data_IF_671777243610
#
_entry.id   IF_671777243610
#
_cell.length_a   1.000
_cell.length_b   1.000
_cell.length_c   1.000
_cell.angle_alpha   90.00
_cell.angle_beta   90.00
_cell.angle_gamma   90.00
#
_symmetry.space_group_name_H-M   'P 1'
#
loop_
_entity.id
_entity.type
_entity.pdbx_description
1 polymer ?
#
# COMPACT_ATOMS: atom_id res chain seq x y z
N UNK A 1 -5.83 -7.21 -0.77
CA UNK A 1 -5.86 -5.96 0.15
C UNK A 1 -5.33 -4.81 -0.90
N UNK A 2 -4.06 -5.37 -1.70
CA UNK A 2 -3.62 -4.12 -2.51
C UNK A 2 -4.27 -3.66 -3.57
N UNK A 3 -5.79 -4.22 -3.95
CA UNK A 3 -6.33 -4.06 -5.37
C UNK A 3 -7.33 -3.23 -4.42
N UNK A 4 -8.06 -3.39 -3.54
CA UNK A 4 -8.44 -2.92 -2.42
C UNK A 4 -8.59 -1.16 -2.52
N UNK A 5 -7.18 -1.22 -2.05
CA UNK A 5 -6.70 -0.04 -1.53
C UNK A 5 -6.21 0.73 -2.94
N UNK A 6 -5.82 0.77 -4.08
CA UNK A 6 -6.28 1.50 -5.21
C UNK A 6 -7.47 1.66 -5.59
N UNK A 7 -8.37 0.96 -5.43
CA UNK A 7 -9.80 1.76 -5.29
C UNK A 7 -10.23 2.61 -5.26
N UNK A 8 -9.79 2.68 -3.55
CA UNK A 8 -9.92 3.61 -2.34
C UNK A 8 -9.34 4.78 -2.80
N UNK A 9 -8.33 4.25 -3.39
CA UNK A 9 -6.93 5.81 -3.37
C UNK A 9 -7.68 6.30 -4.60
N UNK A 10 -8.37 5.76 -5.30
CA UNK A 10 -8.63 6.78 -6.85
C UNK A 10 -9.77 7.15 -6.89
N UNK A 11 -10.63 7.63 -5.63
CA UNK A 11 -12.11 7.91 -5.06
C UNK A 11 -11.80 9.63 -5.00
N UNK A 12 -12.90 10.31 -5.31
CA UNK A 12 -12.60 11.46 -5.28
C UNK A 12 -12.33 12.05 -4.05
N UNK A 13 -12.56 11.98 -2.91
CA UNK A 13 -12.20 11.90 -1.78
C UNK A 13 -10.60 11.95 -1.30
N UNK A 14 -10.10 11.17 -2.51
CA UNK A 14 -8.28 10.44 -2.21
C UNK A 14 -7.91 10.89 -3.31
N UNK A 15 -7.01 10.48 -4.25
CA UNK A 15 -6.05 10.80 -5.17
C UNK A 15 -7.40 11.83 -6.63
N UNK A 16 -8.34 11.33 -6.59
CA UNK A 16 -9.29 11.92 -7.33
C UNK A 16 -8.78 11.08 -8.94
N UNK A 17 -8.05 9.99 -8.95
CA UNK A 17 -7.21 9.83 -9.80
C UNK A 17 -8.98 8.64 -11.04
N UNK A 18 -8.41 9.72 -12.33
CA UNK A 18 -9.45 9.07 -14.07
C UNK A 18 -8.67 7.81 -14.47
N UNK A 19 -7.16 7.85 -14.25
CA UNK A 19 -7.17 6.52 -14.93
C UNK A 19 -5.87 5.56 -13.86
N UNK A 20 -5.82 4.30 -13.98
CA UNK A 20 -5.25 3.56 -13.38
C UNK A 20 -4.56 2.17 -13.93
N UNK A 21 -3.32 2.38 -14.37
CA UNK A 21 -2.53 1.38 -15.38
C UNK A 21 -2.89 1.42 -16.69
N UNK A 22 -3.23 2.79 -16.91
CA UNK A 22 -3.82 2.67 -18.21
C UNK A 22 -5.60 2.83 -18.69
N UNK A 23 -6.53 2.22 -17.29
CA UNK A 23 -7.68 2.02 -17.78
C UNK A 23 -8.39 3.05 -16.67
N UNK A 24 -9.55 3.51 -16.98
CA UNK A 24 -10.13 3.94 -16.42
C UNK A 24 -10.36 3.65 -15.00
N UNK A 25 -10.42 4.14 -13.82
CA UNK A 25 -10.78 4.07 -12.41
C UNK A 25 -12.25 3.68 -11.95
N UNK A 26 -12.71 2.63 -11.32
CA UNK A 26 -13.73 2.07 -10.79
C UNK A 26 -15.04 3.31 -10.68
N UNK A 27 -14.46 4.07 -10.11
CA UNK A 27 -15.47 4.95 -10.03
C UNK A 27 -15.87 5.86 -10.84
N UNK A 28 -14.95 5.82 -12.34
CA UNK A 28 -15.46 6.30 -13.97
C UNK A 28 -16.48 5.35 -14.28
N UNK A 29 -16.32 4.44 -13.97
CA UNK A 29 -16.88 3.54 -15.24
C UNK A 29 -18.17 3.61 -14.30
N UNK A 30 -18.36 3.28 -13.00
CA UNK A 30 -19.78 2.78 -12.52
C UNK A 30 -20.23 4.28 -12.05
N UNK A 31 -19.51 4.22 -10.49
CA UNK A 31 -20.17 5.26 -9.40
C UNK A 31 -18.90 4.96 -8.47
N UNK A 32 -19.44 6.52 -7.15
CA UNK A 32 -18.58 6.62 -6.43
C UNK A 32 -18.46 5.09 -4.97
N UNK A 33 -20.38 4.81 -4.94
CA UNK A 33 -20.77 3.79 -4.31
C UNK A 33 -20.22 2.11 -4.43
N UNK A 34 -19.94 2.22 -5.67
CA UNK A 34 -19.90 0.61 -6.13
C UNK A 34 -18.51 0.88 -6.03
N UNK A 35 -17.16 1.65 -6.41
CA UNK A 35 -16.00 1.85 -5.92
C UNK A 35 -15.92 1.42 -4.33
N UNK A 36 -16.75 2.16 -3.52
CA UNK A 36 -16.45 1.94 -2.09
C UNK A 36 -16.65 0.37 -1.65
N UNK A 37 -17.69 0.16 -1.99
CA UNK A 37 -18.71 -1.38 -2.11
C UNK A 37 -17.50 -2.61 -2.25
N UNK A 38 -17.19 -2.25 -3.70
CA UNK A 38 -16.31 -3.18 -3.92
C UNK A 38 -14.57 -3.04 -3.23
N UNK A 39 -13.94 -2.37 -2.78
CA UNK A 39 -12.84 -1.87 -2.07
C UNK A 39 -13.29 -2.79 -0.65
N UNK A 40 -14.32 -2.33 -0.08
CA UNK A 40 -14.58 -3.33 1.27
C UNK A 40 -14.80 -4.65 1.32
N UNK A 41 -15.87 -5.16 -0.04
CA UNK A 41 -16.00 -6.61 -0.21
C UNK A 41 -14.49 -6.98 -0.47
N UNK A 42 -13.71 -6.82 -1.06
CA UNK A 42 -12.10 -7.26 -1.31
C UNK A 42 -11.12 -6.96 -0.29
N UNK A 43 -11.64 -6.35 0.95
CA UNK A 43 -11.00 -6.35 2.04
C UNK A 43 -11.13 -7.39 2.84
N UNK A 44 -12.43 -7.05 2.97
CA UNK A 44 -13.28 -8.49 3.91
C UNK A 44 -12.71 -9.96 3.31
N UNK A 45 -13.34 -10.10 2.13
CA UNK A 45 -12.32 -11.31 1.17
C UNK A 45 -11.06 -11.61 1.57
N UNK A 46 -10.20 -10.66 1.43
CA UNK A 46 -8.52 -11.20 2.33
C UNK A 46 -8.46 -11.44 3.11
N UNK A 47 -9.32 -11.05 4.28
CA UNK A 47 -9.55 -11.91 5.84
C UNK A 47 -10.28 -13.04 5.54
N UNK A 48 -11.49 -13.70 5.20
CA UNK A 48 -12.01 -14.55 4.55
C UNK A 48 -10.69 -15.68 3.77
N UNK A 49 -10.16 -15.38 3.21
CA UNK A 49 -9.22 -16.29 2.99
C UNK A 49 -8.31 -16.93 3.56
N UNK A 50 -7.61 -15.98 4.61
CA UNK A 50 -6.61 -16.11 5.34
C UNK A 50 -6.95 -16.68 6.15
N UNK A 51 -8.48 -17.02 7.26
CA UNK A 51 -9.19 -17.30 7.73
C UNK A 51 -9.70 -18.87 7.49
N UNK A 52 -9.70 -19.09 6.02
CA UNK A 52 -9.98 -20.67 5.72
C UNK A 52 -9.17 -21.49 6.12
N UNK A 53 -9.70 -22.73 6.33
CA UNK A 53 -9.23 -24.44 6.34
C UNK A 53 -8.31 -24.29 4.84
N UNK A 54 -8.06 -24.37 4.03
CA UNK A 54 -8.00 -24.17 2.58
C UNK A 54 -6.66 -23.36 2.85
N UNK A 55 -6.49 -22.38 3.67
CA UNK A 55 -5.20 -21.65 3.58
C UNK A 55 -4.12 -22.55 4.61
N UNK A 56 -4.68 -22.89 5.86
CA UNK A 56 -3.12 -23.27 6.71
C UNK A 56 -4.54 -24.76 7.68
N UNK A 57 -4.12 -25.60 7.67
CA UNK A 57 -4.95 -26.55 8.88
C UNK A 57 -4.57 -26.47 10.18
N UNK A 58 -3.47 -25.43 10.56
CA UNK A 58 -3.48 -24.94 11.88
C UNK A 58 -3.56 -23.79 12.27
N UNK A 59 -4.93 -23.14 13.05
CA UNK A 59 -5.83 -22.53 13.33
C UNK A 59 -4.61 -21.40 13.91
N UNK A 60 -3.23 -21.18 14.66
CA UNK A 60 -2.46 -20.75 15.03
C UNK A 60 -2.08 -20.12 13.70
N UNK A 61 -1.30 -20.58 12.49
CA UNK A 61 -0.84 -20.33 11.21
C UNK A 61 -2.07 -19.16 10.71
N UNK A 62 -3.10 -19.13 10.59
CA UNK A 62 -4.23 -18.44 10.37
C UNK A 62 -4.43 -17.52 11.01
N UNK A 63 -4.49 -17.46 12.55
CA UNK A 63 -4.28 -16.29 13.50
C UNK A 63 -3.15 -15.51 13.31
N UNK A 64 -1.81 -15.81 13.26
CA UNK A 64 -0.84 -14.83 12.77
C UNK A 64 -0.90 -14.51 11.09
N UNK A 65 -1.41 -14.80 10.80
CA UNK A 65 -1.32 -14.46 9.31
C UNK A 65 -2.55 -13.03 9.18
N UNK A 66 -3.83 -13.26 9.71
CA UNK A 66 -4.67 -12.32 10.11
C UNK A 66 -4.10 -11.19 10.71
N UNK A 67 -3.69 -11.62 11.84
CA UNK A 67 -2.84 -10.66 12.50
C UNK A 67 -2.15 -9.54 12.54
N UNK A 68 -0.94 -10.05 11.15
CA UNK A 68 -0.13 -9.84 10.35
C UNK A 68 -0.57 -8.63 9.30
N UNK A 69 -1.50 -9.39 8.64
CA UNK A 69 -2.07 -8.26 7.61
C UNK A 69 -3.07 -7.04 8.05
N UNK A 70 -3.63 -7.56 9.16
CA UNK A 70 -4.61 -6.73 9.77
C UNK A 70 -3.46 -5.35 10.10
N UNK A 71 -2.44 -5.70 11.06
CA UNK A 71 -1.31 -4.98 11.76
C UNK A 71 -1.36 -3.65 10.30
N UNK A 72 -0.74 -4.43 9.02
CA UNK A 72 -0.02 -3.88 8.15
C UNK A 72 -0.87 -3.12 7.00
N UNK A 73 -2.22 -3.20 7.34
CA UNK A 73 -3.67 -2.44 6.07
C UNK A 73 -4.16 -1.66 7.36
N UNK A 74 -4.10 -1.54 8.56
CA UNK A 74 -4.65 -0.83 9.34
C UNK A 74 -4.14 0.69 10.08
N UNK A 75 -4.70 1.00 10.98
CA UNK A 75 -3.60 2.23 12.17
C UNK A 75 -2.10 2.38 11.93
N UNK A 76 -1.46 1.23 11.97
CA UNK A 76 -0.08 1.25 12.15
C UNK A 76 0.83 1.05 10.93
N UNK A 77 -0.34 0.71 9.40
CA UNK A 77 0.49 0.30 8.49
C UNK A 77 -0.27 1.50 7.34
N UNK A 78 -0.47 0.98 6.34
CA UNK A 78 -1.05 1.70 5.10
C UNK A 78 -2.07 2.45 5.12
N UNK A 79 -2.85 2.30 5.90
CA UNK A 79 -4.02 3.45 6.49
C UNK A 79 -3.61 4.39 6.97
N UNK A 80 -3.00 4.34 8.20
CA UNK A 80 -2.33 4.93 8.73
C UNK A 80 -1.09 5.78 8.01
N UNK A 81 -0.49 5.66 7.03
CA UNK A 81 0.78 6.33 6.01
C UNK A 81 -0.15 7.07 5.00
N UNK A 82 -1.53 6.47 4.65
CA UNK A 82 -2.23 7.46 3.98
C UNK A 82 -2.76 8.15 4.25
N UNK A 83 -3.19 8.22 6.02
CA UNK A 83 -3.78 9.48 6.49
C UNK A 83 -2.74 10.63 6.89
N UNK A 84 -1.40 10.27 6.60
CA UNK A 84 -0.55 11.11 7.62
C UNK A 84 -0.10 11.91 6.01
N UNK A 85 0.01 11.35 4.69
CA UNK A 85 -0.26 11.85 3.57
C UNK A 85 -1.18 12.72 3.07
N UNK A 86 -2.37 12.74 3.16
CA UNK A 86 -3.33 13.55 3.75
C UNK A 86 -3.77 14.51 3.94
N UNK A 87 -2.99 14.19 5.22
CA UNK A 87 -2.97 15.49 6.66
C UNK A 87 -1.40 16.55 5.92
N UNK A 88 -0.93 15.95 5.13
CA UNK A 88 0.71 16.98 4.95
C UNK A 88 -0.26 17.76 3.52
N UNK A 89 -1.21 16.78 2.35
CA UNK A 89 -1.89 17.57 1.39
C UNK A 89 -2.66 18.73 1.96
N UNK A 90 -3.48 18.71 3.27
CA UNK A 90 -4.27 19.77 3.34
C UNK A 90 -3.67 21.01 3.95
N UNK A 91 -2.67 20.42 5.30
CA UNK A 91 -2.30 21.12 5.83
C UNK A 91 -0.95 22.15 5.58
N UNK A 92 -0.73 21.69 3.95
CA UNK A 92 0.69 22.57 3.70
C UNK A 92 1.41 22.39 4.39
N UNK A 93 2.05 20.96 5.42
CA UNK A 93 2.97 21.01 6.16
C UNK A 93 4.23 20.62 5.33
N UNK A 94 5.52 21.11 5.36
CA UNK A 94 6.67 19.97 4.71
C UNK A 94 7.09 19.08 5.92
N UNK A 95 7.17 17.84 5.75
CA UNK A 95 8.21 16.89 6.33
C UNK A 95 9.25 16.73 6.51
N UNK A 96 10.21 16.84 7.52
CA UNK A 96 12.20 16.12 7.35
C UNK A 96 11.62 14.85 6.75
N UNK A 97 13.00 14.34 6.58
CA UNK A 97 13.48 13.37 5.60
C UNK A 97 12.87 12.05 6.60
N UNK A 98 13.02 11.95 8.16
CA UNK A 98 12.68 10.71 8.88
C UNK A 98 11.25 10.93 8.46
N UNK A 99 10.23 11.61 8.54
CA UNK A 99 8.75 11.75 8.80
C UNK A 99 8.67 10.78 6.89
N UNK A 100 9.22 11.47 5.73
CA UNK A 100 8.63 10.83 5.01
C UNK A 100 8.96 9.85 4.93
N UNK A 101 10.67 9.28 5.27
CA UNK A 101 10.90 8.08 5.32
C UNK A 101 9.97 6.85 5.91
N UNK A 102 9.11 7.86 7.31
CA UNK A 102 8.01 6.65 7.89
C UNK A 102 6.96 6.53 7.43
N UNK A 103 6.41 8.11 7.00
CA UNK A 103 4.70 7.83 5.91
C UNK A 103 5.39 6.76 4.87
N UNK A 104 6.53 6.39 4.08
CA UNK A 104 6.52 5.28 2.71
C UNK A 104 6.59 4.22 2.98
N UNK A 105 6.89 4.41 4.86
CA UNK A 105 7.11 2.98 5.10
C UNK A 105 5.93 2.28 5.85
N UNK A 106 5.15 3.12 6.23
CA UNK A 106 3.58 2.90 6.84
C UNK A 106 2.71 2.97 5.11
N UNK A 107 2.21 3.76 4.22
CA UNK A 107 1.70 3.89 2.96
C UNK A 107 2.28 2.78 2.25
N UNK A 108 3.27 2.33 1.65
CA UNK A 108 3.61 1.40 0.95
C UNK A 108 4.24 0.28 1.76
N UNK A 109 5.36 -0.04 2.39
CA UNK A 109 6.55 -1.12 3.06
C UNK A 109 5.39 -1.59 3.62
N UNK A 110 4.78 -0.95 4.00
CA UNK A 110 4.20 -2.44 5.51
C UNK A 110 3.18 -3.67 4.90
N UNK A 111 2.89 -3.08 3.42
CA UNK A 111 1.75 -4.19 2.82
C UNK A 111 3.46 -5.40 1.99
N UNK A 112 4.07 -4.79 1.53
CA UNK A 112 5.72 -5.69 1.52
C UNK A 112 6.09 -6.58 2.07
N UNK A 113 6.00 -5.48 2.87
CA UNK A 113 6.89 -6.60 4.55
C UNK A 113 5.87 -7.47 4.73
N UNK A 114 4.47 -7.48 5.12
CA UNK A 114 3.53 -8.33 5.46
C UNK A 114 3.11 -9.60 4.35
N UNK A 115 3.66 -9.34 3.11
CA UNK A 115 3.54 -10.56 2.16
C UNK A 115 4.83 -11.07 2.26
N UNK A 116 5.88 -10.28 2.96
CA UNK A 116 7.36 -11.53 2.91
C UNK A 116 7.14 -12.08 3.92
N UNK A 117 6.34 -11.52 4.95
CA UNK A 117 6.17 -12.18 6.36
C UNK A 117 5.02 -13.18 6.14
N UNK A 118 4.26 -12.97 5.70
CA UNK A 118 2.67 -13.81 5.52
C UNK A 118 3.87 -14.81 4.46
N UNK A 119 4.61 -15.18 3.48
CA UNK A 119 5.30 -16.16 3.00
C UNK A 119 5.77 -17.21 4.31
N UNK A 120 6.86 -16.37 4.52
CA UNK A 120 7.56 -17.00 5.89
C UNK A 120 6.91 -17.67 6.99
N UNK A 121 5.84 -17.14 7.29
CA UNK A 121 4.89 -18.03 8.44
C UNK A 121 4.50 -19.39 7.78
N UNK A 122 3.77 -18.86 6.34
CA UNK A 122 3.69 -20.27 5.64
C UNK A 122 4.61 -21.22 5.74
N UNK A 123 5.45 -20.46 4.91
CA UNK A 123 7.03 -21.72 4.99
C UNK A 123 7.83 -22.11 6.21
N UNK A 124 7.24 -21.61 7.15
CA UNK A 124 7.56 -22.74 8.61
C UNK A 124 9.18 -21.80 8.87
N UNK A 125 9.59 -20.67 8.29
CA UNK A 125 11.03 -20.03 8.23
C UNK A 125 11.44 -19.51 9.75
N UNK A 126 12.31 -20.30 10.12
CA UNK A 126 12.97 -20.24 11.90
C UNK A 126 13.19 -18.57 11.79
N UNK A 127 13.23 -18.30 13.41
CA UNK A 127 12.85 -16.73 13.58
C UNK A 127 14.13 -15.79 12.94
N UNK A 128 15.14 -16.68 13.00
CA UNK A 128 16.38 -15.77 12.72
C UNK A 128 16.51 -15.58 10.98
N UNK A 129 15.67 -16.41 10.36
CA UNK A 129 14.80 -16.05 8.64
C UNK A 129 14.15 -15.22 8.36
N UNK A 130 13.40 -15.39 9.65
CA UNK A 130 12.40 -14.27 9.52
C UNK A 130 12.87 -12.74 9.69
N UNK A 131 13.92 -12.57 10.94
CA UNK A 131 14.47 -11.52 11.01
C UNK A 131 15.30 -10.89 9.74
N UNK A 132 16.05 -12.12 8.87
CA UNK A 132 16.63 -11.53 7.48
C UNK A 132 16.04 -11.25 6.66
N UNK A 133 14.59 -11.69 6.72
CA UNK A 133 13.46 -11.68 5.58
C UNK A 133 12.66 -10.34 5.67
N UNK A 134 12.04 -10.12 7.03
CA UNK A 134 11.82 -8.74 7.18
C UNK A 134 12.95 -7.38 6.94
N UNK A 135 14.18 -7.70 7.30
CA UNK A 135 15.26 -6.89 6.70
C UNK A 135 15.09 -6.33 5.37
N UNK A 136 15.02 -7.47 4.94
CA UNK A 136 15.41 -7.50 3.54
C UNK A 136 13.77 -6.78 2.62
N UNK A 137 12.63 -6.60 3.45
CA UNK A 137 11.84 -6.42 3.11
C UNK A 137 11.47 -5.01 3.05
N UNK A 138 12.29 -4.36 4.20
CA UNK A 138 12.05 -3.32 4.97
C UNK A 138 12.93 -2.42 3.10
N UNK A 139 14.41 -3.22 3.27
CA UNK A 139 15.15 -2.81 2.42
C UNK A 139 14.98 -2.21 0.95
N UNK A 140 13.64 -3.55 0.27
CA UNK A 140 13.25 -3.49 -1.00
C UNK A 140 12.00 -2.34 -0.98
N UNK A 141 11.29 -2.23 0.08
CA UNK A 141 10.21 -0.98 0.40
C UNK A 141 10.80 0.36 -0.02
N UNK A 142 11.88 0.24 0.43
CA UNK A 142 12.66 1.41 0.32
C UNK A 142 13.37 1.86 -0.95
N UNK A 143 13.59 0.62 -1.43
CA UNK A 143 14.17 1.20 -3.21
C UNK A 143 12.98 1.00 -3.64
N UNK A 144 11.66 0.53 -3.50
CA UNK A 144 10.80 0.59 -4.44
C UNK A 144 10.08 2.39 -4.57
N UNK A 145 10.31 2.17 -2.95
CA UNK A 145 9.36 4.23 -3.22
C UNK A 145 10.61 5.23 -3.65
N UNK A 146 11.97 5.15 -3.77
CA UNK A 146 12.80 5.40 -4.19
C UNK A 146 12.59 5.72 -5.33
N UNK A 147 12.57 4.42 -5.99
CA UNK A 147 12.30 4.34 -7.65
C UNK A 147 10.83 5.29 -8.32
N UNK A 148 9.99 4.54 -7.28
CA UNK A 148 8.49 5.16 -8.26
C UNK A 148 8.46 6.90 -8.01
N UNK A 149 9.60 7.40 -6.53
CA UNK A 149 9.20 8.91 -7.02
C UNK A 149 10.08 9.10 -7.82
N UNK A 150 11.61 8.58 -8.08
CA UNK A 150 12.49 8.88 -9.34
C UNK A 150 11.68 9.06 -10.62
N UNK A 151 10.82 7.68 -11.29
CA UNK A 151 10.21 7.57 -12.36
C UNK A 151 8.69 8.98 -12.24
N UNK A 152 8.10 9.18 -11.24
CA UNK A 152 7.10 10.26 -11.11
C UNK A 152 8.51 11.86 -11.66
N UNK A 153 9.58 11.70 -11.29
CA UNK A 153 10.33 13.14 -11.67
C UNK A 153 10.54 12.80 -13.43
N UNK A 154 11.41 11.98 -13.52
CA UNK A 154 11.89 11.27 -14.87
C UNK A 154 11.60 10.47 -15.70
N UNK A 155 10.67 10.10 -15.56
CA UNK A 155 9.97 8.83 -16.56
C UNK A 155 9.47 9.28 -17.42
N UNK A 156 9.17 8.34 -18.44
CA UNK A 156 7.96 8.14 -19.86
C UNK A 156 6.58 8.13 -19.61
N UNK A 157 5.74 9.30 -19.33
CA UNK A 157 4.44 8.68 -19.47
C UNK A 157 3.62 7.16 -20.02
N UNK A 158 4.00 6.99 -21.51
CA UNK A 158 3.77 6.45 -22.14
C UNK A 158 3.86 4.75 -21.68
N UNK A 159 5.29 4.59 -20.80
CA UNK A 159 5.83 3.63 -20.14
C UNK A 159 5.54 3.24 -18.92
N UNK A 160 5.36 4.46 -18.49
CA UNK A 160 4.84 4.36 -17.22
C UNK A 160 3.15 4.05 -17.06
N UNK A 161 2.48 4.13 -18.08
CA UNK A 161 1.10 4.19 -17.89
C UNK A 161 0.34 4.96 -16.53
N UNK A 162 0.83 5.59 -16.47
CA UNK A 162 0.41 6.84 -15.56
C UNK A 162 0.94 8.48 -15.75
N UNK A 163 -0.10 9.10 -15.68
CA UNK A 163 0.65 10.56 -15.54
C UNK A 163 1.84 10.49 -14.42
N UNK A 164 2.65 11.31 -14.82
CA UNK A 164 3.83 11.82 -14.15
C UNK A 164 3.82 13.47 -13.86
N UNK A 165 4.57 13.81 -13.41
CA UNK A 165 4.96 14.62 -12.28
C UNK A 165 3.42 15.22 -11.22
N UNK A 166 2.77 14.46 -11.08
CA UNK A 166 1.50 14.84 -9.77
C UNK A 166 2.21 14.73 -8.27
N UNK A 167 3.35 14.16 -8.17
CA UNK A 167 3.60 14.44 -6.78
C UNK A 167 3.83 16.14 -6.41
N UNK A 168 5.06 17.35 -7.41
CA UNK A 168 4.83 18.24 -7.55
C UNK A 168 3.56 18.96 -7.77
N UNK A 169 2.53 18.52 -8.47
CA UNK A 169 1.26 19.19 -8.59
C UNK A 169 0.28 19.12 -7.50
N UNK A 170 0.06 17.94 -6.78
CA UNK A 170 -0.17 17.32 -5.67
C UNK A 170 0.70 17.91 -4.59
N UNK A 171 1.78 18.57 -4.31
CA UNK A 171 2.29 18.84 -3.11
C UNK A 171 2.70 17.74 -2.33
N UNK A 172 3.04 16.58 -2.73
CA UNK A 172 2.87 15.10 -2.18
C UNK A 172 4.63 15.34 -1.88
N UNK A 173 4.67 15.06 -0.51
CA UNK A 173 6.30 14.67 0.25
C UNK A 173 6.47 13.46 0.00
N UNK A 174 7.43 13.54 -0.89
CA UNK A 174 8.61 12.46 -1.68
C UNK A 174 9.94 12.72 -1.17
N UNK A 175 11.03 11.89 -1.80
CA UNK A 175 12.09 11.86 -1.35
C UNK A 175 12.95 12.64 -2.01
N UNK A 176 12.26 13.29 -3.59
CA UNK A 176 13.02 14.28 -4.05
C UNK A 176 12.60 15.14 -4.01
N UNK A 177 11.50 15.92 -3.56
CA UNK A 177 10.84 17.32 -3.16
C UNK A 177 11.83 17.88 -2.23
#
# INVERSE_FOLDING_TARGET
>A
IHVYSLIHDDLPCMDNDDLRHGKPTLHKVYDEATAVLAGDALHALAFEILADEATSTDPFTRSELILTLGKASGMHGMAGGQMMDMVADEEGVTYDLHTITRLQQLKTGALLAASVEMGAILGKVAPQGRAHLRAYARDIGLAFQIADDLLDVVGDEDKAGKALRKDDEQGKQTFVT
#
